data_IF_032583744133
#
_entry.id   IF_032583744133
#
_cell.length_a   1.000
_cell.length_b   1.000
_cell.length_c   1.000
_cell.angle_alpha   90.00
_cell.angle_beta   90.00
_cell.angle_gamma   90.00
#
_symmetry.space_group_name_H-M   'P 1'
#
loop_
_entity.id
_entity.type
_entity.pdbx_description
1 polymer ?
#
# COMPACT_ATOMS: atom_id res chain seq x y z
N UNK A 1 -11.62 18.12 -9.73
CA UNK A 1 -11.12 17.02 -10.10
C UNK A 1 -10.39 16.28 -8.93
N UNK A 2 -10.90 15.21 -8.59
CA UNK A 2 -10.48 14.55 -6.92
C UNK A 2 -9.21 13.93 -6.87
N UNK A 3 -8.68 13.86 -6.03
CA UNK A 3 -6.95 13.69 -5.78
C UNK A 3 -7.04 12.36 -5.62
N UNK A 4 -5.96 12.02 -6.86
CA UNK A 4 -6.13 10.46 -6.94
C UNK A 4 -5.03 9.94 -7.50
N UNK A 5 -3.55 10.43 -7.24
CA UNK A 5 -2.50 10.32 -6.99
C UNK A 5 -2.55 9.36 -5.11
N UNK A 6 -3.57 9.98 -4.58
CA UNK A 6 -4.02 9.76 -3.21
C UNK A 6 -4.78 8.23 -3.46
N UNK A 7 -4.96 8.19 -4.52
CA UNK A 7 -5.80 6.21 -4.44
C UNK A 7 -4.78 4.99 -4.16
N UNK A 8 -3.70 5.34 -4.65
CA UNK A 8 -2.55 4.27 -4.28
C UNK A 8 -2.09 4.26 -3.11
N UNK A 9 -1.87 5.57 -2.75
CA UNK A 9 -1.25 5.58 -1.42
C UNK A 9 -2.02 5.26 -0.54
N UNK A 10 -3.87 5.86 -0.52
CA UNK A 10 -4.77 5.24 -0.17
C UNK A 10 -4.79 3.62 0.22
N UNK A 11 -5.04 3.00 -1.24
CA UNK A 11 -4.75 1.39 -1.50
C UNK A 11 -3.98 0.78 -0.17
N UNK A 12 -2.77 1.30 0.11
CA UNK A 12 -1.64 0.89 0.95
C UNK A 12 -2.07 1.72 2.69
N UNK A 13 -2.52 2.19 3.10
CA UNK A 13 -3.27 2.49 4.18
C UNK A 13 -4.68 2.05 4.18
N UNK A 14 -5.17 1.53 3.46
CA UNK A 14 -7.02 0.91 3.04
C UNK A 14 -6.28 -0.43 3.67
N UNK A 15 -5.09 -1.02 3.02
CA UNK A 15 -4.51 -2.75 3.45
C UNK A 15 -4.80 -2.28 5.31
N UNK A 16 -4.55 -1.63 5.41
CA UNK A 16 -3.70 -1.48 6.66
C UNK A 16 -5.32 -1.02 7.89
N UNK A 17 -5.99 -0.34 7.13
CA UNK A 17 -7.30 0.29 8.03
C UNK A 17 -8.45 -0.83 8.19
N UNK A 18 -8.22 -2.29 6.69
CA UNK A 18 -8.89 -3.67 6.93
C UNK A 18 -8.30 -4.45 7.58
N UNK A 19 -7.39 -4.14 8.08
CA UNK A 19 -6.67 -5.43 8.77
C UNK A 19 -7.29 -5.06 10.18
N UNK A 20 -8.48 -5.34 10.46
CA UNK A 20 -9.78 -5.72 11.60
C UNK A 20 -9.19 -7.09 11.93
N UNK A 21 -9.29 -7.12 13.03
CA UNK A 21 -7.79 -8.84 13.70
C UNK A 21 -8.01 -9.66 12.83
N UNK A 22 -7.13 -10.11 12.10
CA UNK A 22 -7.05 -10.80 10.95
C UNK A 22 -7.10 -12.26 11.11
N UNK A 23 -7.48 -12.72 12.37
CA UNK A 23 -7.70 -14.02 12.86
C UNK A 23 -9.50 -14.01 12.70
N UNK A 24 -10.09 -13.01 12.10
CA UNK A 24 -11.74 -12.85 12.51
C UNK A 24 -11.89 -13.08 10.70
N UNK A 25 -11.18 -12.32 10.36
CA UNK A 25 -11.44 -12.18 8.00
C UNK A 25 -10.78 -13.45 8.14
N UNK A 26 -9.72 -14.48 8.26
CA UNK A 26 -9.32 -15.56 8.15
C UNK A 26 -9.99 -17.23 8.55
N UNK A 27 -10.97 -16.33 10.06
CA UNK A 27 -11.57 -17.77 10.22
C UNK A 27 -13.34 -18.07 9.41
N UNK A 28 -13.53 -17.28 8.65
CA UNK A 28 -14.42 -17.16 7.19
C UNK A 28 -13.62 -17.88 6.01
N UNK A 29 -12.52 -17.90 5.80
CA UNK A 29 -11.39 -18.82 4.29
C UNK A 29 -12.16 -20.30 5.06
N UNK A 30 -11.76 -20.78 3.78
CA UNK A 30 -12.15 -22.31 3.52
C UNK A 30 -10.73 -22.93 4.15
N UNK A 31 -10.97 -23.98 4.41
CA UNK A 31 -9.61 -24.53 4.97
C UNK A 31 -8.34 -24.89 3.96
N UNK A 32 -8.23 -25.24 3.22
CA UNK A 32 -7.06 -24.93 2.16
C UNK A 32 -6.68 -23.68 2.07
N UNK A 33 -7.71 -22.75 1.81
CA UNK A 33 -7.02 -21.43 1.93
C UNK A 33 -5.85 -20.58 2.74
N UNK A 34 -7.13 -20.69 3.79
CA UNK A 34 -6.72 -20.63 5.43
C UNK A 34 -4.84 -21.28 5.82
N UNK A 35 -4.50 -22.76 5.32
CA UNK A 35 -3.59 -23.58 5.43
C UNK A 35 -2.80 -22.49 4.45
N UNK A 36 -2.69 -22.58 3.13
CA UNK A 36 -2.13 -21.72 2.13
C UNK A 36 -1.22 -20.36 2.93
N UNK A 37 -2.72 -19.53 2.51
CA UNK A 37 -2.08 -18.48 4.02
C UNK A 37 -1.26 -18.36 4.91
N UNK A 38 -1.86 -19.39 6.29
CA UNK A 38 -0.68 -19.27 7.13
C UNK A 38 0.73 -20.21 6.97
N UNK A 39 0.87 -20.76 5.73
CA UNK A 39 2.45 -21.71 5.29
C UNK A 39 2.88 -19.88 4.64
N UNK A 40 2.45 -19.29 3.93
CA UNK A 40 2.68 -18.22 3.80
C UNK A 40 4.03 -17.49 4.92
N UNK A 41 2.79 -16.65 5.74
CA UNK A 41 3.34 -16.21 6.81
C UNK A 41 4.29 -16.62 7.72
N UNK A 42 3.79 -18.35 7.86
CA UNK A 42 5.04 -19.12 8.83
C UNK A 42 6.52 -19.09 8.12
N UNK A 43 6.01 -20.00 7.08
CA UNK A 43 7.28 -20.54 5.79
C UNK A 43 8.16 -19.34 5.54
N UNK A 44 7.27 -18.27 5.22
CA UNK A 44 8.17 -16.84 4.80
C UNK A 44 8.95 -16.88 3.58
N UNK A 45 8.63 -16.11 2.22
CA UNK A 45 8.99 -15.42 1.86
C UNK A 45 10.24 -14.07 2.12
N UNK A 46 11.35 -14.18 1.90
CA UNK A 46 12.58 -13.03 2.92
C UNK A 46 11.92 -11.64 2.25
N UNK A 47 11.57 -11.66 1.14
CA UNK A 47 11.38 -10.38 0.37
C UNK A 47 9.86 -9.96 1.34
N UNK A 48 8.78 -10.89 1.67
CA UNK A 48 7.84 -10.74 2.49
C UNK A 48 7.91 -10.98 3.87
N UNK A 49 8.34 -9.65 4.55
CA UNK A 49 8.49 -10.31 5.70
C UNK A 49 7.46 -10.51 6.86
N UNK A 50 6.40 -11.28 6.23
CA UNK A 50 4.90 -11.37 7.06
C UNK A 50 4.39 -11.87 8.21
N UNK A 51 5.72 -12.59 9.13
CA UNK A 51 5.66 -13.09 10.15
C UNK A 51 6.04 -11.36 10.97
N UNK A 52 6.62 -10.53 10.96
CA UNK A 52 6.92 -9.58 11.24
C UNK A 52 6.18 -8.56 11.50
N UNK A 53 5.62 -8.38 9.96
CA UNK A 53 4.95 -7.35 9.79
C UNK A 53 3.33 -7.63 10.69
N UNK A 54 3.17 -9.04 10.62
CA UNK A 54 1.95 -9.52 11.47
C UNK A 54 1.97 -9.32 12.80
N UNK A 55 3.07 -9.27 13.53
CA UNK A 55 3.74 -9.15 15.06
C UNK A 55 3.10 -7.77 15.37
N UNK A 56 3.66 -6.64 14.58
CA UNK A 56 3.58 -5.21 14.24
C UNK A 56 1.85 -5.13 14.00
N UNK A 57 1.27 -5.14 12.77
CA UNK A 57 0.20 -5.05 12.71
C UNK A 57 -0.93 -5.24 13.58
N UNK A 58 -0.88 -5.98 14.10
CA UNK A 58 -1.77 -6.65 15.48
C UNK A 58 -1.31 -5.98 16.47
N UNK A 59 -0.22 -5.05 16.78
CA UNK A 59 -0.07 -3.84 17.96
C UNK A 59 -0.82 -2.95 17.46
N UNK A 60 -1.35 -2.41 15.95
CA UNK A 60 -1.88 -1.35 15.64
C UNK A 60 -3.33 -1.46 15.84
N UNK A 61 -3.81 -0.03 16.67
CA UNK A 61 -5.63 -0.07 16.68
C UNK A 61 -6.14 1.10 15.50
N UNK A 62 -6.56 -0.65 14.75
CA UNK A 62 -6.85 -0.03 13.80
C UNK A 62 -8.50 0.37 13.90
N UNK A 63 -9.23 0.29 15.06
CA UNK A 63 -10.42 0.45 14.93
C UNK A 63 -10.48 2.10 15.19
N UNK A 64 -9.60 2.60 15.98
CA UNK A 64 -9.41 4.23 16.43
C UNK A 64 -8.38 4.58 15.63
N UNK A 65 -7.66 4.14 14.28
CA UNK A 65 -7.45 4.54 13.72
C UNK A 65 -7.26 6.23 13.25
N UNK A 66 -6.48 6.84 13.78
CA UNK A 66 -6.36 8.23 13.11
C UNK A 66 -4.97 8.79 12.83
N UNK A 67 -4.80 9.96 11.35
CA UNK A 67 -3.63 10.17 10.96
C UNK A 67 -3.36 11.14 12.62
N UNK A 68 -3.46 11.23 13.81
CA UNK A 68 -2.66 11.60 14.98
C UNK A 68 -1.62 9.96 15.30
N UNK A 69 -2.03 8.98 15.04
CA UNK A 69 -1.63 7.53 15.26
C UNK A 69 -0.14 7.12 13.99
N UNK A 70 0.11 7.88 12.79
CA UNK A 70 0.59 7.20 12.04
C UNK A 70 2.11 6.76 12.33
N UNK A 71 2.63 7.47 13.49
CA UNK A 71 3.96 6.94 13.98
C UNK A 71 3.80 5.07 14.36
N UNK A 72 2.67 4.61 14.30
CA UNK A 72 2.75 3.31 14.98
C UNK A 72 2.75 2.44 13.46
N UNK A 73 2.58 3.06 11.93
CA UNK A 73 2.89 2.66 11.10
C UNK A 73 4.26 2.39 10.81
N UNK A 74 4.92 3.13 11.33
CA UNK A 74 6.60 3.39 10.93
C UNK A 74 7.13 2.28 11.29
N UNK A 75 7.05 1.40 12.28
CA UNK A 75 7.95 -0.42 12.25
C UNK A 75 7.64 -0.86 11.29
N UNK A 76 5.79 -1.09 10.81
CA UNK A 76 5.37 -1.82 9.65
C UNK A 76 6.40 -1.04 8.54
N UNK A 77 6.38 -0.25 7.99
CA UNK A 77 6.58 0.49 6.85
C UNK A 77 8.38 0.09 7.17
N UNK A 78 9.16 0.58 7.96
CA UNK A 78 11.22 0.40 8.29
C UNK A 78 10.88 -1.36 7.98
N UNK A 79 10.06 -2.39 8.44
CA UNK A 79 10.20 -3.99 8.33
C UNK A 79 9.82 -3.65 6.55
N UNK A 80 8.85 -3.38 6.14
CA UNK A 80 8.90 -3.80 4.84
C UNK A 80 9.65 -2.80 3.86
N UNK A 81 10.08 -1.88 4.04
CA UNK A 81 11.20 -1.01 3.32
C UNK A 81 12.64 -1.65 3.51
N UNK A 82 12.71 -2.16 4.57
CA UNK A 82 14.70 -2.79 5.00
C UNK A 82 14.56 -4.68 4.16
N UNK A 83 13.52 -4.93 4.03
CA UNK A 83 13.50 -6.71 3.48
C UNK A 83 13.80 -6.53 1.86
N UNK A 84 14.35 -7.42 1.32
CA UNK A 84 14.45 -7.30 -0.32
C UNK A 84 13.60 -7.05 -0.63
N UNK A 85 13.95 -6.48 -1.93
CA UNK A 85 12.34 -6.47 -2.91
C UNK A 85 12.45 -8.16 -3.41
N UNK A 86 11.00 -8.30 -3.44
CA UNK A 86 10.98 -9.57 -4.31
C UNK A 86 10.54 -8.93 -6.19
N UNK A 87 11.47 -10.58 -6.65
CA UNK A 87 11.41 -10.32 -7.69
C UNK A 87 9.67 -10.87 -8.42
N UNK A 88 9.41 -9.70 -9.55
CA UNK A 88 7.60 -9.81 -9.85
C UNK A 88 7.22 -11.64 -10.21
N UNK A 89 8.27 -12.39 -10.61
CA UNK A 89 7.76 -14.05 -10.55
C UNK A 89 7.29 -14.79 -8.88
N UNK A 90 8.12 -14.04 -7.91
CA UNK A 90 7.65 -14.71 -7.12
C UNK A 90 6.34 -14.28 -6.89
N UNK A 91 6.04 -13.00 -6.47
CA UNK A 91 4.48 -12.63 -6.20
C UNK A 91 3.54 -12.88 -7.19
N UNK A 92 3.96 -12.99 -8.81
CA UNK A 92 3.20 -13.73 -9.82
C UNK A 92 2.43 -15.43 -9.44
N UNK A 93 3.83 -16.10 -8.71
CA UNK A 93 3.85 -17.42 -8.09
C UNK A 93 3.37 -17.47 -7.03
N UNK A 94 3.22 -16.50 -5.86
CA UNK A 94 2.14 -16.52 -4.70
C UNK A 94 0.51 -16.08 -5.35
N UNK A 95 0.44 -14.82 -6.09
CA UNK A 95 -0.84 -14.93 -6.51
C UNK A 95 -1.72 -15.90 -7.54
N UNK A 96 -0.75 -16.91 -8.16
CA UNK A 96 -1.06 -18.09 -9.25
C UNK A 96 -1.82 -19.05 -7.62
N UNK A 97 -0.76 -19.24 -6.69
CA UNK A 97 -1.21 -19.95 -5.79
C UNK A 97 -2.57 -19.65 -4.99
N UNK A 98 -2.82 -18.45 -4.69
CA UNK A 98 -4.14 -18.11 -4.08
C UNK A 98 -4.99 -18.37 -5.09
N UNK A 99 -5.19 -18.14 -6.17
CA UNK A 99 -6.23 -18.38 -7.36
C UNK A 99 -6.66 -19.88 -6.81
N UNK A 100 -5.48 -20.40 -7.06
CA UNK A 100 -5.84 -22.32 -6.98
C UNK A 100 -6.32 -22.43 -5.63
N UNK A 101 -5.39 -22.47 -4.42
CA UNK A 101 -6.02 -22.93 -3.17
C UNK A 101 -7.17 -21.95 -2.10
N UNK A 102 -7.13 -21.37 -2.75
CA UNK A 102 -7.95 -20.52 -2.27
C UNK A 102 -9.20 -19.85 -3.68
N UNK A 103 -9.44 -20.92 -4.41
CA UNK A 103 -10.76 -20.67 -5.64
C UNK A 103 -11.67 -20.50 -4.74
N UNK A 104 -12.31 -21.37 -3.97
CA UNK A 104 -13.60 -21.28 -3.33
C UNK A 104 -13.77 -19.96 -2.34
N UNK A 105 -12.89 -18.78 -2.33
CA UNK A 105 -12.60 -17.59 -1.59
C UNK A 105 -12.46 -16.34 -2.27
N UNK A 106 -12.21 -16.70 -3.20
CA UNK A 106 -11.51 -15.74 -4.37
C UNK A 106 -12.52 -14.15 -4.34
N UNK A 107 -14.10 -14.73 -3.90
CA UNK A 107 -14.76 -13.16 -3.92
C UNK A 107 -14.62 -12.42 -2.60
N UNK A 108 -13.98 -12.99 -1.60
CA UNK A 108 -14.16 -12.56 -0.12
C UNK A 108 -13.12 -11.72 -0.29
N UNK A 109 -13.61 -10.16 0.58
CA UNK A 109 -12.87 -9.13 0.17
C UNK A 109 -11.21 -9.17 0.73
N UNK A 110 -10.77 -10.03 1.48
CA UNK A 110 -9.52 -10.42 1.99
C UNK A 110 -8.93 -10.66 0.82
N UNK A 111 -9.05 -12.15 0.12
CA UNK A 111 -8.61 -12.50 -0.95
C UNK A 111 -8.43 -11.67 -2.14
N UNK A 112 -9.69 -11.02 -2.73
CA UNK A 112 -8.58 -9.99 -3.93
C UNK A 112 -8.68 -8.82 -3.48
N UNK A 113 -8.06 -8.38 -1.66
CA UNK A 113 -7.06 -7.56 -1.20
C UNK A 113 -5.71 -7.91 -1.41
N UNK A 114 -5.27 -9.36 -1.35
CA UNK A 114 -4.35 -10.12 -1.28
C UNK A 114 -3.66 -10.10 -2.60
N UNK A 115 -4.92 -10.59 -3.12
CA UNK A 115 -4.01 -10.42 -4.83
C UNK A 115 -3.68 -9.30 -5.68
N UNK A 116 -4.69 -8.15 -5.24
CA UNK A 116 -4.31 -7.11 -5.41
C UNK A 116 -2.78 -6.46 -5.27
N UNK A 117 -2.58 -6.98 -4.27
CA UNK A 117 -1.24 -6.25 -3.25
C UNK A 117 0.07 -7.28 -4.00
N UNK A 118 -0.21 -8.21 -4.50
CA UNK A 118 0.84 -9.05 -4.83
C UNK A 118 0.84 -8.81 -6.59
N UNK A 119 -0.15 -8.34 -7.35
CA UNK A 119 -0.32 -8.04 -8.34
C UNK A 119 0.44 -6.77 -8.84
N UNK A 120 0.42 -5.96 -7.92
CA UNK A 120 0.89 -4.51 -7.50
C UNK A 120 2.01 -4.13 -6.92
N UNK A 121 2.66 -5.44 -6.33
CA UNK A 121 3.72 -5.28 -5.05
C UNK A 121 4.87 -4.20 -5.97
N UNK A 122 5.58 -4.11 -6.43
CA UNK A 122 6.80 -3.33 -7.17
C UNK A 122 6.22 -1.64 -6.79
N UNK A 123 5.24 -1.49 -7.46
CA UNK A 123 4.58 0.27 -7.39
C UNK A 123 4.46 0.15 -5.79
N UNK A 124 3.40 -0.74 -5.63
CA UNK A 124 2.72 0.06 -3.93
C UNK A 124 3.53 0.07 -3.06
N UNK A 125 5.22 -0.64 -3.08
CA UNK A 125 6.27 -0.71 -2.17
C UNK A 125 7.05 -0.08 -2.33
N UNK A 126 7.18 0.84 -3.33
CA UNK A 126 8.67 2.24 -3.82
C UNK A 126 7.02 3.07 -3.56
N UNK A 127 6.03 3.13 -3.95
CA UNK A 127 5.20 4.52 -3.12
C UNK A 127 5.84 4.51 -1.88
N UNK A 128 5.08 3.34 -0.74
CA UNK A 128 4.89 3.04 0.66
C UNK A 128 6.43 3.52 1.23
N UNK A 129 7.79 3.14 0.40
CA UNK A 129 8.84 3.40 0.92
C UNK A 129 9.46 4.93 0.56
N UNK A 130 8.80 5.16 -0.28
CA UNK A 130 9.26 6.94 -0.79
C UNK A 130 9.71 7.56 0.68
N UNK A 131 10.97 8.05 0.87
CA UNK A 131 11.02 8.62 1.64
C UNK A 131 12.13 10.54 0.92
N UNK A 132 12.09 11.33 1.91
CA UNK A 132 12.51 12.80 1.74
C UNK A 132 13.84 12.69 1.93
N UNK A 133 14.41 13.61 1.77
CA UNK A 133 15.67 13.92 1.90
C UNK A 133 16.52 13.87 3.44
N UNK A 134 15.52 14.14 4.71
CA UNK A 134 15.72 13.83 5.77
C UNK A 134 15.21 12.32 6.06
N UNK A 135 15.41 11.52 5.01
CA UNK A 135 15.09 9.87 5.27
C UNK A 135 13.85 9.67 6.35
N UNK A 136 12.88 10.47 6.63
CA UNK A 136 11.63 10.38 6.72
C UNK A 136 10.60 9.78 5.60
N UNK A 137 9.56 8.73 5.91
CA UNK A 137 9.28 8.29 5.15
C UNK A 137 7.99 9.16 4.80
N UNK A 138 7.61 9.40 3.78
CA UNK A 138 6.63 10.61 3.09
C UNK A 138 4.96 10.04 3.28
N UNK A 139 4.99 8.83 3.70
CA UNK A 139 3.84 8.29 4.16
C UNK A 139 3.14 9.11 5.69
N UNK A 140 4.09 8.99 6.10
CA UNK A 140 4.49 9.35 7.41
C UNK A 140 4.47 10.82 8.13
N UNK A 141 5.34 11.49 6.80
CA UNK A 141 4.75 13.25 6.61
C UNK A 141 3.68 14.13 5.66
N UNK A 142 3.21 13.21 5.25
CA UNK A 142 2.27 13.57 4.41
C UNK A 142 0.96 12.96 4.48
N UNK A 143 1.11 11.66 4.85
CA UNK A 143 -0.13 10.85 4.63
C UNK A 143 -1.61 11.38 5.39
N UNK A 144 -1.49 12.60 6.58
CA UNK A 144 -2.28 12.99 7.02
C UNK A 144 -3.05 13.65 6.19
N UNK A 145 -2.56 15.09 5.66
CA UNK A 145 -2.38 15.94 4.68
C UNK A 145 -3.59 15.57 3.54
N UNK A 146 -2.63 14.19 3.12
CA UNK A 146 -3.48 13.94 1.90
C UNK A 146 -4.45 13.03 2.36
N UNK A 147 -4.74 12.33 3.71
CA UNK A 147 -5.81 11.77 3.88
C UNK A 147 -7.29 13.02 4.24
N UNK A 148 -6.72 14.04 4.64
CA UNK A 148 -7.95 15.30 4.92
C UNK A 148 -8.53 16.13 3.70
N UNK A 149 -6.99 15.78 2.74
CA UNK A 149 -7.75 16.10 1.25
C UNK A 149 -8.13 15.51 0.25
N UNK A 150 -8.53 14.22 0.77
CA UNK A 150 -8.33 13.12 -0.16
C UNK A 150 -10.20 13.62 -1.71
N UNK A 151 -10.92 14.03 -1.09
CA UNK A 151 -11.85 14.48 -1.70
C UNK A 151 -11.88 15.63 -2.05
N UNK A 152 -10.44 16.79 -1.70
CA UNK A 152 -10.41 17.75 -2.39
C UNK A 152 -10.29 17.97 -3.88
N UNK A 153 -11.34 19.07 -4.51
CA UNK A 153 -10.58 19.24 -5.57
C UNK A 153 -9.04 19.47 -6.11
N UNK A 154 -8.51 19.20 -6.30
CA UNK A 154 -6.97 19.38 -6.85
C UNK A 154 -6.75 20.83 -6.78
N UNK A 155 -7.11 22.17 -7.79
CA UNK A 155 -6.90 23.06 -8.03
C UNK A 155 -7.70 23.75 -6.28
N UNK A 156 -7.96 23.16 -5.94
CA UNK A 156 -7.92 24.14 -3.88
C UNK A 156 -6.78 23.82 -2.90
N UNK A 157 -6.32 23.21 -3.74
CA UNK A 157 -4.80 22.92 -2.50
C UNK A 157 -3.93 23.44 -3.06
N UNK A 158 -3.33 24.57 -1.46
CA UNK A 158 -2.03 25.38 -2.08
C UNK A 158 -0.99 24.47 -2.48
N UNK A 159 -0.28 25.46 -3.38
CA UNK A 159 1.04 25.00 -3.88
C UNK A 159 2.02 24.68 -2.57
N UNK A 160 2.66 25.09 -1.80
CA UNK A 160 3.18 24.92 -0.43
C UNK A 160 2.57 23.22 0.35
N UNK A 161 1.82 22.66 0.11
CA UNK A 161 0.92 21.77 0.36
C UNK A 161 1.20 20.60 -0.67
N UNK A 162 1.24 21.08 -2.38
CA UNK A 162 1.30 20.54 -3.23
C UNK A 162 2.68 20.09 -3.79
N UNK A 163 3.57 20.84 -3.29
CA UNK A 163 4.65 20.76 -4.34
C UNK A 163 5.69 20.85 -3.26
N UNK A 164 5.85 19.53 -2.49
CA UNK A 164 6.59 19.81 -1.51
C UNK A 164 7.66 18.03 -1.93
N UNK A 165 8.52 17.72 -1.75
CA UNK A 165 9.55 16.92 -1.73
C UNK A 165 9.23 15.38 -2.07
N UNK A 166 8.06 15.34 -0.85
CA UNK A 166 7.42 13.83 -1.21
C UNK A 166 6.69 13.79 -2.08
N UNK A 167 5.54 14.90 -2.50
CA UNK A 167 4.75 14.68 -3.59
C UNK A 167 5.79 14.59 -4.67
N UNK A 168 6.90 15.55 -5.02
CA UNK A 168 7.75 15.16 -6.16
C UNK A 168 8.28 13.58 -6.01
N UNK A 169 8.83 12.67 -5.25
CA UNK A 169 9.45 11.44 -4.94
C UNK A 169 7.97 10.91 -5.56
N UNK A 170 6.88 11.06 -5.04
CA UNK A 170 5.64 10.16 -5.20
C UNK A 170 5.52 10.08 -6.78
N UNK A 171 6.02 11.33 -7.44
CA UNK A 171 5.84 11.82 -9.00
C UNK A 171 6.91 11.28 -9.74
N UNK A 172 8.29 10.53 -9.24
CA UNK A 172 8.96 9.76 -9.60
C UNK A 172 8.42 8.37 -9.90
N UNK A 173 8.21 7.95 -8.34
CA UNK A 173 7.37 6.57 -8.83
C UNK A 173 6.17 6.07 -9.63
N UNK A 174 5.42 7.53 -9.35
CA UNK A 174 4.26 7.21 -10.76
C UNK A 174 5.16 7.01 -12.16
N UNK A 175 5.91 8.29 -12.80
CA UNK A 175 6.35 7.86 -13.79
C UNK A 175 7.48 6.69 -14.05
N UNK A 176 7.84 6.09 -13.11
CA UNK A 176 8.59 4.56 -13.26
C UNK A 176 7.38 3.47 -13.67
N UNK A 177 6.35 3.53 -12.59
CA UNK A 177 5.75 2.36 -12.74
C UNK A 177 3.91 2.21 -13.68
N UNK A 178 3.65 3.89 -14.05
CA UNK A 178 2.35 3.98 -14.35
C UNK A 178 2.53 3.47 -15.63
N UNK A 179 3.38 3.28 -16.76
CA UNK A 179 3.94 2.47 -18.04
C UNK A 179 3.07 0.93 -18.17
N UNK A 180 3.50 0.44 -16.93
CA UNK A 180 3.34 -1.11 -16.79
C UNK A 180 2.41 -2.06 -15.67
N UNK A 181 1.78 -0.61 -15.23
CA UNK A 181 0.75 -0.94 -14.08
C UNK A 181 -0.35 0.52 -13.93
N UNK A 182 -0.85 -0.15 -15.40
CA UNK A 182 -2.00 0.93 -15.78
C UNK A 182 -3.64 0.94 -15.13
N UNK A 183 -3.17 -0.59 -14.54
CA UNK A 183 -4.99 -0.29 -13.40
C UNK A 183 -4.62 0.26 -12.59
N UNK A 184 -3.42 0.03 -11.50
CA UNK A 184 -3.52 1.09 -10.44
C UNK A 184 -2.99 2.75 -10.39
N UNK A 185 -2.82 2.65 -11.56
CA UNK A 185 -2.48 4.56 -11.95
C UNK A 185 -2.96 5.03 -12.91
N UNK A 186 -5.28 4.25 -13.19
CA UNK A 186 -5.45 4.64 -14.41
C UNK A 186 -6.10 5.35 -13.98
N UNK A 187 -6.77 5.41 -12.94
CA UNK A 187 -7.36 6.76 -12.43
C UNK A 187 -6.41 7.92 -11.60
N UNK A 188 -5.11 8.28 -11.95
CA UNK A 188 -4.13 9.34 -11.59
C UNK A 188 -3.68 10.59 -12.83
N UNK A 189 -5.01 10.74 -13.03
CA UNK A 189 -5.07 11.90 -13.87
C UNK A 189 -4.32 13.52 -13.46
N UNK A 190 -4.18 13.35 -12.01
CA UNK A 190 -4.08 14.60 -11.78
C UNK A 190 -2.25 14.93 -11.25
N UNK A 191 -1.96 13.91 -11.97
CA UNK A 191 -0.54 13.46 -11.48
C UNK A 191 0.37 14.61 -12.97
N UNK A 192 -0.15 14.57 -14.00
CA UNK A 192 0.04 15.43 -14.96
C UNK A 192 0.18 16.95 -14.51
N UNK A 193 -1.11 17.32 -13.95
CA UNK A 193 -1.41 18.84 -13.43
C UNK A 193 -0.64 18.76 -12.00
N UNK A 194 -0.39 18.25 -11.24
CA UNK A 194 0.47 18.69 -10.09
C UNK A 194 2.26 18.58 -11.05
N UNK A 195 2.62 17.81 -11.47
CA UNK A 195 3.57 18.33 -12.51
C UNK A 195 4.02 19.53 -12.84
N UNK A 196 2.77 19.80 -13.71
CA UNK A 196 2.72 21.24 -14.43
C UNK A 196 2.23 22.65 -13.64
N UNK A 197 1.95 21.76 -11.86
CA UNK A 197 1.94 23.60 -11.43
C UNK A 197 3.33 23.18 -10.70
N UNK A 198 3.89 22.26 -9.89
CA UNK A 198 5.27 22.31 -9.43
C UNK A 198 6.37 22.71 -10.30
N UNK A 199 6.39 22.42 -11.59
CA UNK A 199 7.59 22.21 -12.20
C UNK A 199 8.42 21.36 -12.16
N UNK A 200 7.61 19.89 -11.69
CA UNK A 200 8.26 18.31 -11.47
C UNK A 200 8.90 17.86 -13.29
#
# INVERSE_FOLDING_TARGET
MKLTLLSAVFATTLMAANAAPVDSSLGQLSAPCRQFLLSVVTDGEPCLPLSQVWSEATSVDWTNYDTSNIDQLSPLLSTMCTAPRCDKSVTDGLASKIQTECSQDLSQKTITAIDYVLENYEPLIAIGCTQNSQQEYCLLVEGEELQDNKDADLADVPDDKLCTECIQNWVKVYDEYAASYTDLFSNMTDVQLVKQRCGY
#
